data_IF_416677398512
#
_entry.id   IF_416677398512
#
_cell.length_a   1.000
_cell.length_b   1.000
_cell.length_c   1.000
_cell.angle_alpha   90.00
_cell.angle_beta   90.00
_cell.angle_gamma   90.00
#
_symmetry.space_group_name_H-M   'P 1'
#
loop_
_entity.id
_entity.type
_entity.pdbx_description
1 polymer ?
#
# COMPACT_ATOMS: atom_id res chain seq x y z
N UNK A 1 -7.81 69.29 -39.63
CA UNK A 1 -6.90 68.25 -39.90
C UNK A 1 -5.80 67.79 -38.62
N UNK A 2 -5.93 67.48 -37.82
CA UNK A 2 -5.25 67.14 -36.40
C UNK A 2 -5.65 66.40 -35.37
N UNK A 3 -7.07 66.22 -35.58
CA UNK A 3 -7.01 64.59 -34.92
C UNK A 3 -6.89 63.25 -35.33
N UNK A 4 -7.01 63.42 -36.66
CA UNK A 4 -6.26 61.66 -37.44
C UNK A 4 -4.84 61.65 -37.59
N UNK A 5 -4.20 62.54 -37.21
CA UNK A 5 -3.07 62.18 -37.87
C UNK A 5 -2.04 61.84 -36.62
N UNK A 6 -2.40 62.13 -35.44
CA UNK A 6 -1.91 61.95 -33.89
C UNK A 6 -2.14 60.36 -33.88
N UNK A 7 -3.57 59.81 -34.10
CA UNK A 7 -4.32 59.13 -34.45
C UNK A 7 -2.93 57.47 -35.02
N UNK A 8 -3.14 57.98 -36.28
CA UNK A 8 -2.11 57.25 -36.66
C UNK A 8 -0.16 57.04 -36.93
N UNK A 9 -0.25 58.28 -36.00
CA UNK A 9 1.54 58.30 -35.61
C UNK A 9 1.29 57.45 -34.18
N UNK A 10 -0.21 57.14 -33.61
CA UNK A 10 0.38 56.48 -31.69
C UNK A 10 0.01 54.98 -32.52
N UNK A 11 -0.38 55.05 -33.75
CA UNK A 11 -0.74 53.09 -33.91
C UNK A 11 0.38 52.61 -34.59
N UNK A 12 1.27 53.77 -35.32
CA UNK A 12 2.79 53.34 -35.81
C UNK A 12 3.86 53.07 -34.96
N UNK A 13 3.74 54.23 -33.82
CA UNK A 13 4.53 53.81 -32.71
C UNK A 13 4.09 52.75 -31.67
N UNK A 14 3.45 52.74 -31.54
CA UNK A 14 2.71 50.72 -30.61
C UNK A 14 3.14 49.33 -31.46
N UNK A 15 3.53 49.89 -32.79
CA UNK A 15 3.46 48.30 -33.58
C UNK A 15 5.03 48.13 -33.74
N UNK A 16 5.79 49.25 -33.59
CA UNK A 16 7.57 49.39 -33.68
C UNK A 16 7.83 48.71 -32.42
N UNK A 17 7.51 49.15 -31.37
CA UNK A 17 7.77 49.15 -29.48
C UNK A 17 7.41 47.20 -29.89
N UNK A 18 6.60 46.43 -30.31
CA UNK A 18 6.24 45.00 -30.06
C UNK A 18 7.33 44.59 -30.68
N UNK A 19 7.78 45.24 -31.68
CA UNK A 19 8.71 44.29 -33.01
C UNK A 19 10.40 44.03 -32.19
N UNK A 20 10.21 44.96 -30.96
CA UNK A 20 11.97 45.27 -30.78
C UNK A 20 12.14 44.64 -29.45
N UNK A 21 11.25 44.13 -28.50
CA UNK A 21 10.79 43.65 -27.24
C UNK A 21 11.74 41.77 -26.60
N UNK A 22 11.90 40.95 -28.14
CA UNK A 22 12.17 39.74 -27.82
C UNK A 22 13.30 39.19 -28.48
N UNK A 23 14.66 39.98 -27.91
CA UNK A 23 15.51 39.11 -28.43
C UNK A 23 16.66 39.16 -28.05
N UNK A 24 17.04 39.08 -26.34
CA UNK A 24 17.75 38.28 -25.91
C UNK A 24 17.72 37.24 -24.33
N UNK A 25 17.83 36.41 -24.21
CA UNK A 25 17.54 35.37 -23.45
C UNK A 25 16.78 33.97 -23.95
N UNK A 26 16.68 33.56 -24.84
CA UNK A 26 16.16 32.50 -25.07
C UNK A 26 17.36 31.37 -25.62
N UNK A 27 18.62 32.07 -25.64
CA UNK A 27 19.95 31.15 -26.37
C UNK A 27 20.65 30.39 -24.95
N UNK A 28 20.58 31.35 -23.98
CA UNK A 28 21.14 30.42 -22.71
C UNK A 28 19.77 29.80 -21.83
N UNK A 29 18.48 29.92 -21.83
CA UNK A 29 17.61 29.05 -21.48
C UNK A 29 17.57 27.86 -22.10
N UNK A 30 17.45 28.01 -23.46
CA UNK A 30 17.86 26.60 -24.35
C UNK A 30 19.07 25.59 -24.30
N UNK A 31 20.27 26.72 -23.72
CA UNK A 31 21.48 26.05 -23.43
C UNK A 31 21.65 25.39 -22.09
N UNK A 32 20.76 26.17 -20.98
CA UNK A 32 20.61 25.67 -19.86
C UNK A 32 19.31 24.02 -19.83
N UNK A 33 18.85 23.71 -20.77
CA UNK A 33 17.50 22.97 -20.75
C UNK A 33 18.20 21.95 -21.45
N UNK A 34 18.97 22.15 -22.79
CA UNK A 34 19.63 21.32 -23.29
C UNK A 34 20.69 20.65 -22.53
N UNK A 35 21.66 21.42 -21.64
CA UNK A 35 22.80 20.84 -20.15
C UNK A 35 21.83 19.99 -19.59
N UNK A 36 19.99 20.24 -19.04
CA UNK A 36 19.97 19.77 -18.30
C UNK A 36 19.33 18.33 -19.07
N UNK A 37 18.73 18.28 -19.81
CA UNK A 37 18.24 17.08 -20.94
C UNK A 37 19.48 15.88 -21.05
N UNK A 38 20.93 16.40 -21.16
CA UNK A 38 21.98 15.79 -21.96
C UNK A 38 22.69 15.37 -20.33
N UNK A 39 22.43 16.21 -18.77
CA UNK A 39 22.86 15.80 -17.66
C UNK A 39 21.73 14.96 -17.60
N UNK A 40 20.66 14.55 -17.64
CA UNK A 40 19.61 13.93 -17.54
C UNK A 40 19.76 12.45 -17.70
N UNK A 41 20.23 12.43 -19.33
CA UNK A 41 20.71 11.49 -20.11
C UNK A 41 21.63 10.55 -19.68
N UNK A 42 22.62 11.38 -19.04
CA UNK A 42 23.73 10.84 -18.84
C UNK A 42 23.98 9.93 -17.41
N UNK A 43 23.08 10.40 -16.49
CA UNK A 43 23.01 9.87 -15.44
C UNK A 43 21.84 8.37 -15.35
N UNK A 44 22.26 7.15 -15.14
CA UNK A 44 21.48 6.28 -15.31
C UNK A 44 20.45 6.31 -14.03
N UNK A 45 19.29 6.65 -14.17
CA UNK A 45 17.89 6.86 -13.43
C UNK A 45 18.35 5.44 -12.36
N UNK A 46 18.36 5.93 -10.94
CA UNK A 46 18.62 5.34 -9.85
C UNK A 46 17.47 4.74 -9.58
N UNK A 47 16.68 3.13 -9.14
CA UNK A 47 16.02 2.68 -8.68
C UNK A 47 15.46 3.13 -7.50
N UNK A 48 16.94 3.45 -6.36
CA UNK A 48 16.30 4.01 -4.97
C UNK A 48 15.93 5.02 -4.75
N UNK A 49 16.07 6.36 -6.31
CA UNK A 49 15.37 7.56 -5.69
C UNK A 49 13.70 7.47 -6.31
N UNK A 50 12.83 6.22 -6.59
CA UNK A 50 11.90 6.25 -7.09
C UNK A 50 10.76 6.55 -6.51
N UNK A 51 10.27 8.21 -6.33
CA UNK A 51 9.05 8.93 -5.44
C UNK A 51 8.03 7.79 -5.63
N UNK A 52 7.53 6.81 -6.84
CA UNK A 52 6.61 6.29 -6.69
C UNK A 52 6.73 4.66 -7.02
N UNK A 53 7.81 3.74 -6.72
CA UNK A 53 7.31 2.49 -6.83
C UNK A 53 6.53 1.67 -7.26
N UNK A 54 6.28 0.65 -7.95
CA UNK A 54 5.59 -0.14 -8.82
C UNK A 54 4.72 -0.90 -7.05
N UNK A 55 4.07 -1.02 -6.35
CA UNK A 55 3.15 -1.71 -5.41
C UNK A 55 2.53 -2.78 -5.52
N UNK A 56 2.01 -2.81 -6.47
CA UNK A 56 0.97 -3.82 -7.06
C UNK A 56 0.97 -5.44 -7.54
N UNK A 57 1.06 -6.23 -6.13
CA UNK A 57 1.47 -7.38 -6.01
C UNK A 57 0.12 -8.48 -6.14
N UNK A 58 -0.70 -8.11 -6.96
CA UNK A 58 -1.92 -8.73 -7.05
C UNK A 58 -2.37 -9.35 -6.04
N UNK A 59 -2.79 -10.23 -5.25
CA UNK A 59 -3.01 -11.09 -3.42
C UNK A 59 -1.79 -11.10 -2.99
N UNK A 60 -0.91 -10.43 -3.60
CA UNK A 60 0.45 -9.87 -1.88
C UNK A 60 0.80 -8.14 -1.81
N UNK A 61 -0.44 -7.57 -2.57
CA UNK A 61 -0.47 -6.81 -2.65
C UNK A 61 -0.95 -5.81 -1.53
N UNK A 62 0.04 -4.97 0.03
CA UNK A 62 -0.40 -5.25 0.99
C UNK A 62 -1.83 -4.09 0.82
N UNK A 63 -2.37 -4.18 1.87
CA UNK A 63 -3.57 -3.13 2.19
C UNK A 63 -3.19 -1.62 2.43
N UNK A 64 -1.63 -1.67 2.90
CA UNK A 64 -1.28 0.01 2.83
C UNK A 64 -1.68 0.61 1.96
N UNK A 65 -1.54 0.00 0.56
CA UNK A 65 -1.52 0.56 -1.05
C UNK A 65 -3.01 0.57 -0.86
N UNK A 66 -3.86 0.17 -1.05
CA UNK A 66 -4.83 0.10 -1.80
C UNK A 66 -6.31 0.31 -0.58
N UNK A 67 -6.02 0.50 0.73
CA UNK A 67 -6.76 1.21 1.95
C UNK A 67 -7.37 2.23 1.11
N UNK A 68 -9.03 1.50 2.01
CA UNK A 68 -10.26 2.79 1.97
C UNK A 68 -9.57 3.31 3.33
N UNK A 69 -9.40 4.78 2.98
CA UNK A 69 -9.09 5.71 4.44
C UNK A 69 -10.14 6.28 5.06
N UNK A 70 -11.44 6.52 4.37
CA UNK A 70 -13.00 7.09 4.83
C UNK A 70 -13.21 5.98 5.90
N UNK A 71 -13.84 7.33 7.45
CA UNK A 71 -14.08 6.64 8.22
C UNK A 71 -15.43 7.10 8.88
N UNK A 72 -15.60 7.71 8.28
CA UNK A 72 -17.08 8.68 8.28
C UNK A 72 -18.18 7.33 8.41
N UNK A 73 -18.91 7.81 8.95
CA UNK A 73 -20.19 7.04 9.86
C UNK A 73 -20.81 6.73 8.72
N UNK A 74 -21.28 5.16 8.52
CA UNK A 74 -22.14 4.34 7.35
C UNK A 74 -23.52 4.15 7.86
N UNK A 75 -23.88 5.33 8.53
CA UNK A 75 -25.83 5.08 8.23
C UNK A 75 -26.61 6.08 7.48
N UNK A 76 -27.12 5.54 6.60
CA UNK A 76 -28.24 6.19 6.02
C UNK A 76 -29.54 7.21 6.89
N UNK A 77 -29.53 8.22 6.25
CA UNK A 77 -30.26 8.69 7.01
C UNK A 77 -32.07 8.41 7.02
N UNK A 78 -32.21 8.34 8.50
CA UNK A 78 -32.66 7.56 8.97
C UNK A 78 -33.22 6.27 9.56
N UNK A 79 -31.78 5.60 9.13
CA UNK A 79 -31.50 4.41 9.27
C UNK A 79 -30.81 4.22 11.00
N UNK A 80 -30.83 2.85 11.51
CA UNK A 80 -29.55 2.67 12.17
C UNK A 80 -29.00 0.93 12.17
N UNK A 81 -27.52 1.19 12.36
CA UNK A 81 -27.33 0.14 11.87
C UNK A 81 -27.40 -1.14 13.60
N UNK A 82 -28.07 -2.16 13.48
CA UNK A 82 -28.55 -3.35 13.97
C UNK A 82 -27.45 -3.96 14.17
N UNK A 83 -27.13 -5.19 13.08
CA UNK A 83 -25.75 -5.93 13.07
C UNK A 83 -24.88 -5.43 12.05
N UNK A 84 -23.70 -5.98 12.10
CA UNK A 84 -22.69 -6.56 11.26
C UNK A 84 -21.97 -7.38 10.87
N UNK A 85 -22.07 -8.09 10.06
CA UNK A 85 -20.89 -9.28 9.69
C UNK A 85 -19.62 -8.81 8.49
N UNK A 86 -18.73 -9.27 9.51
CA UNK A 86 -17.47 -9.37 8.53
C UNK A 86 -16.74 -10.46 8.18
N UNK A 87 -16.39 -10.92 7.09
CA UNK A 87 -15.64 -12.12 6.40
C UNK A 87 -13.80 -10.90 6.36
N UNK A 88 -13.17 -11.63 6.66
CA UNK A 88 -12.17 -10.96 6.67
C UNK A 88 -10.65 -11.71 5.77
N UNK A 89 -9.79 -11.73 5.29
CA UNK A 89 -8.87 -12.23 5.16
C UNK A 89 -7.68 -12.17 6.44
N UNK A 90 -7.01 -13.03 6.39
CA UNK A 90 -5.59 -12.74 7.28
C UNK A 90 -4.83 -11.66 6.67
N UNK A 91 -3.99 -10.67 7.73
CA UNK A 91 -3.25 -9.67 7.12
C UNK A 91 -1.93 -10.22 6.39
N UNK A 92 -0.80 -9.12 6.36
CA UNK A 92 0.16 -9.21 5.17
C UNK A 92 1.31 -10.45 6.43
N UNK A 93 1.47 -11.31 6.14
CA UNK A 93 2.18 -12.41 6.46
C UNK A 93 3.24 -12.63 5.53
N UNK A 94 4.34 -13.51 6.40
CA UNK A 94 6.08 -14.01 5.64
C UNK A 94 5.26 -15.49 4.47
N UNK A 95 6.29 -15.53 3.28
CA UNK A 95 5.95 -16.89 2.62
C UNK A 95 5.65 -17.82 3.14
N UNK A 96 5.89 -18.80 2.73
CA UNK A 96 5.62 -20.77 3.25
C UNK A 96 6.71 -20.46 3.91
N UNK A 97 7.25 -21.61 4.90
CA UNK A 97 8.66 -21.82 5.27
C UNK A 97 9.25 -22.12 3.98
N UNK A 98 9.17 -22.65 2.77
CA UNK A 98 9.79 -23.40 1.81
C UNK A 98 10.36 -22.65 0.82
N UNK A 99 9.21 -21.22 1.09
CA UNK A 99 9.63 -20.14 0.07
C UNK A 99 10.90 -19.15 0.54
N UNK A 100 10.35 -19.30 2.10
CA UNK A 100 11.57 -18.45 2.68
C UNK A 100 12.91 -19.38 2.52
N UNK A 101 12.89 -20.40 2.62
CA UNK A 101 14.07 -21.57 2.07
C UNK A 101 14.98 -20.99 1.46
N UNK A 102 13.81 -21.23 0.21
CA UNK A 102 14.11 -20.85 -0.98
C UNK A 102 15.14 -19.00 -1.78
N UNK A 103 14.05 -18.33 -0.66
CA UNK A 103 14.53 -17.14 -0.80
C UNK A 103 16.25 -16.91 -0.27
N UNK A 104 16.33 -17.27 0.84
CA UNK A 104 17.14 -17.12 2.01
C UNK A 104 18.27 -17.91 0.67
N UNK A 105 18.22 -19.05 0.20
CA UNK A 105 19.63 -19.52 -0.37
C UNK A 105 20.13 -18.87 -1.68
N UNK A 106 18.44 -18.55 -2.61
CA UNK A 106 18.62 -18.14 -3.99
C UNK A 106 18.92 -16.67 -4.06
N UNK A 107 18.18 -15.82 -3.31
CA UNK A 107 18.59 -14.18 -2.99
C UNK A 107 20.14 -13.73 -3.05
N UNK A 108 20.92 -14.30 -2.00
CA UNK A 108 22.00 -13.69 -2.19
C UNK A 108 23.02 -14.33 -3.65
N UNK A 109 22.74 -15.10 -3.88
CA UNK A 109 23.34 -15.31 -5.32
C UNK A 109 22.91 -14.76 -6.42
N UNK A 110 21.88 -14.05 -6.81
CA UNK A 110 21.42 -13.28 -7.36
C UNK A 110 22.14 -11.84 -7.34
N UNK A 111 22.01 -11.44 -5.88
CA UNK A 111 23.07 -10.41 -5.01
C UNK A 111 24.33 -10.05 -6.02
N UNK A 112 24.94 -11.58 -5.45
CA UNK A 112 26.43 -11.08 -6.05
C UNK A 112 26.56 -10.85 -7.63
N UNK A 113 25.85 -11.77 -8.21
CA UNK A 113 25.77 -11.94 -9.80
C UNK A 113 25.62 -10.55 -10.42
N UNK A 114 24.48 -9.84 -9.47
CA UNK A 114 24.52 -8.09 -10.32
C UNK A 114 25.45 -7.02 -9.44
N UNK A 115 26.28 -7.53 -8.45
CA UNK A 115 27.45 -6.77 -8.36
C UNK A 115 28.46 -7.05 -9.02
N UNK A 116 28.70 -8.21 -9.06
CA UNK A 116 29.58 -8.65 -10.00
C UNK A 116 29.90 -8.02 -11.62
N UNK A 117 28.23 -8.19 -12.23
CA UNK A 117 28.44 -7.98 -13.26
C UNK A 117 28.42 -5.92 -13.43
N UNK A 118 28.04 -5.29 -12.13
CA UNK A 118 28.35 -4.29 -12.39
C UNK A 118 29.73 -3.70 -12.34
N UNK A 119 30.72 -4.67 -11.48
CA UNK A 119 31.83 -3.80 -11.23
C UNK A 119 32.94 -4.57 -13.05
N UNK A 120 32.06 -5.18 -13.34
CA UNK A 120 32.58 -5.72 -14.59
C UNK A 120 32.25 -4.77 -15.90
N UNK A 121 31.67 -3.95 -15.17
CA UNK A 121 30.68 -2.55 -16.25
C UNK A 121 29.69 -3.04 -16.94
N UNK A 122 28.87 -4.14 -16.91
CA UNK A 122 27.79 -4.29 -17.25
C UNK A 122 26.60 -4.20 -16.51
N UNK A 123 24.98 -3.94 -17.27
CA UNK A 123 23.87 -3.59 -16.10
C UNK A 123 23.55 -2.13 -16.40
N UNK A 124 22.85 -1.73 -16.20
CA UNK A 124 22.36 -0.51 -16.54
C UNK A 124 21.62 0.31 -14.96
N UNK A 125 21.98 -0.65 -13.84
CA UNK A 125 21.65 -0.29 -12.46
C UNK A 125 22.97 1.23 -12.04
N UNK A 126 22.23 1.82 -11.49
CA UNK A 126 23.07 3.02 -10.61
C UNK A 126 23.79 2.92 -9.82
N UNK A 127 25.33 3.39 -9.54
CA UNK A 127 25.72 3.09 -8.11
C UNK A 127 25.32 3.15 -6.88
N UNK A 128 24.61 4.21 -6.58
CA UNK A 128 23.69 3.95 -5.45
C UNK A 128 22.84 2.45 -5.02
N UNK A 129 22.21 2.37 -6.33
CA UNK A 129 21.48 0.90 -6.24
C UNK A 129 22.41 -0.23 -6.01
N UNK A 130 23.48 -0.33 -6.64
CA UNK A 130 24.65 -1.25 -6.41
C UNK A 130 24.63 -1.05 -5.20
N UNK A 131 25.38 0.23 -4.42
CA UNK A 131 25.76 0.29 -3.23
C UNK A 131 24.71 -0.24 -1.62
N UNK A 132 23.09 -0.32 -2.28
CA UNK A 132 22.29 -0.60 -1.53
C UNK A 132 21.94 -2.04 -1.46
N UNK A 133 22.22 -2.74 -2.80
CA UNK A 133 22.44 -4.09 -2.99
C UNK A 133 23.19 -4.94 -1.80
N UNK A 134 24.65 -4.33 -2.03
CA UNK A 134 25.72 -4.37 -1.26
C UNK A 134 25.68 -5.04 -0.10
N UNK A 135 24.73 -3.49 0.70
CA UNK A 135 24.62 -3.76 2.36
C UNK A 135 23.37 -5.11 2.43
N UNK A 136 22.55 -4.92 1.62
CA UNK A 136 21.39 -5.83 1.54
C UNK A 136 21.64 -7.70 2.32
N UNK A 137 20.55 -7.83 2.67
CA UNK A 137 20.78 -9.15 3.60
C UNK A 137 18.99 -9.75 3.47
N UNK A 138 19.30 -11.10 3.41
CA UNK A 138 17.97 -11.18 4.34
C UNK A 138 17.88 -11.86 5.69
N UNK A 139 16.98 -10.96 5.89
CA UNK A 139 16.59 -10.17 7.78
C UNK A 139 15.88 -11.34 7.79
N UNK A 140 14.98 -12.47 7.55
CA UNK A 140 13.47 -13.11 7.98
C UNK A 140 13.97 -14.11 8.52
N UNK A 141 13.57 -14.31 9.39
CA UNK A 141 13.57 -16.01 9.87
C UNK A 141 12.68 -16.89 9.42
N UNK A 142 13.35 -18.13 8.83
CA UNK A 142 12.51 -19.01 7.54
C UNK A 142 11.58 -19.52 8.86
N UNK A 143 12.01 -19.66 10.40
CA UNK A 143 11.28 -20.22 10.97
C UNK A 143 9.92 -19.88 11.56
N UNK A 144 9.49 -18.85 10.85
CA UNK A 144 8.18 -17.43 10.63
C UNK A 144 7.78 -17.49 9.60
N UNK A 145 7.97 -19.06 8.79
CA UNK A 145 6.97 -18.95 7.93
C UNK A 145 5.17 -19.29 7.84
N UNK A 146 4.88 -17.87 7.40
CA UNK A 146 3.67 -18.00 7.03
C UNK A 146 2.67 -17.31 8.02
N UNK A 147 3.75 -17.10 9.48
CA UNK A 147 3.16 -16.10 10.50
C UNK A 147 3.26 -14.26 10.16
N UNK A 148 2.30 -14.05 11.03
CA UNK A 148 1.86 -12.79 10.77
C UNK A 148 2.69 -11.34 10.22
N UNK A 149 3.02 -11.03 9.84
CA UNK A 149 4.08 -9.96 10.16
C UNK A 149 3.73 -8.89 10.85
N UNK A 150 4.50 -7.91 10.86
CA UNK A 150 4.18 -6.91 12.29
C UNK A 150 3.25 -5.99 11.13
N UNK A 151 3.72 -5.83 9.75
CA UNK A 151 2.56 -4.85 8.74
C UNK A 151 1.09 -5.48 9.12
N UNK A 152 0.82 -6.80 9.00
CA UNK A 152 -0.30 -7.59 9.00
C UNK A 152 -1.06 -7.23 10.31
N UNK A 153 -0.78 -6.86 11.31
CA UNK A 153 -0.87 -6.49 12.52
C UNK A 153 -1.27 -5.01 12.72
N UNK A 154 -0.56 -4.06 11.79
CA UNK A 154 -0.94 -3.17 12.10
C UNK A 154 -2.03 -2.36 10.96
N UNK A 155 -2.05 -3.06 9.39
CA UNK A 155 -3.37 -3.07 8.81
C UNK A 155 -3.93 -3.83 9.50
N UNK A 156 -4.41 -5.01 10.00
CA UNK A 156 -5.78 -5.29 10.66
C UNK A 156 -6.05 -4.55 12.26
N UNK A 157 -5.45 -4.03 12.71
CA UNK A 157 -5.58 -2.81 13.82
C UNK A 157 -6.17 -1.48 12.87
N UNK A 158 -5.32 -0.85 12.36
CA UNK A 158 -6.43 -0.04 11.40
C UNK A 158 -7.76 -0.33 10.99
N UNK A 159 -7.82 -1.88 10.44
CA UNK A 159 -9.06 -1.69 9.71
C UNK A 159 -10.16 -1.81 11.22
N UNK A 160 -10.20 -2.65 12.31
CA UNK A 160 -11.16 -2.13 13.51
C UNK A 160 -11.38 -1.29 13.72
N UNK A 161 -10.07 -0.38 14.04
CA UNK A 161 -10.02 1.13 14.28
C UNK A 161 -10.85 2.10 13.25
N UNK A 162 -10.87 2.48 12.07
CA UNK A 162 -11.99 2.53 10.86
C UNK A 162 -13.25 2.09 11.25
N UNK A 163 -13.19 0.35 11.07
CA UNK A 163 -14.72 0.24 11.45
C UNK A 163 -15.27 0.63 13.15
N UNK A 164 -15.23 0.68 14.27
CA UNK A 164 -15.37 1.66 15.26
C UNK A 164 -15.59 3.24 14.77
N UNK A 165 -15.42 3.63 13.97
CA UNK A 165 -15.98 4.73 13.73
C UNK A 165 -16.82 5.03 12.43
N UNK A 166 -16.79 4.15 11.79
CA UNK A 166 -17.89 3.92 10.78
C UNK A 166 -19.31 3.44 11.33
N UNK A 167 -19.04 2.50 12.84
CA UNK A 167 -20.20 1.89 12.85
C UNK A 167 -20.34 2.69 14.14
N UNK A 168 -20.16 3.65 14.98
CA UNK A 168 -20.32 4.16 16.18
C UNK A 168 -21.37 3.95 16.89
N UNK A 169 -22.64 3.97 16.32
CA UNK A 169 -23.94 3.87 16.81
C UNK A 169 -24.34 2.05 17.28
N UNK A 170 -23.55 1.08 16.85
CA UNK A 170 -23.80 -0.20 16.55
C UNK A 170 -22.44 -0.88 17.45
N UNK A 171 -21.33 -0.35 17.35
CA UNK A 171 -20.18 -0.79 17.84
C UNK A 171 -19.83 -0.16 18.77
N UNK A 172 -20.21 -0.66 20.08
CA UNK A 172 -20.24 -0.01 21.42
C UNK A 172 -18.80 -0.45 22.53
N UNK A 173 -18.38 0.22 23.25
CA UNK A 173 -16.73 0.10 23.91
C UNK A 173 -17.42 0.04 25.66
N UNK A 174 -16.95 -0.86 26.38
CA UNK A 174 -16.49 -2.09 26.21
C UNK A 174 -16.73 -3.23 25.33
N UNK A 175 -15.72 -4.23 25.18
CA UNK A 175 -16.42 -5.48 24.57
C UNK A 175 -17.56 -6.06 25.52
N UNK A 176 -18.91 -6.58 25.33
CA UNK A 176 -19.47 -7.45 25.81
C UNK A 176 -19.90 -9.25 24.89
N UNK A 177 -19.45 -10.08 25.48
CA UNK A 177 -19.74 -11.46 25.01
C UNK A 177 -21.26 -11.26 24.29
N UNK A 178 -21.95 -11.05 24.64
CA UNK A 178 -23.38 -11.53 24.31
C UNK A 178 -23.35 -10.55 22.87
N UNK A 179 -22.93 -9.68 22.81
CA UNK A 179 -23.08 -8.90 21.63
C UNK A 179 -21.66 -8.93 20.19
N UNK A 180 -21.22 -9.74 20.41
CA UNK A 180 -20.00 -10.06 19.55
C UNK A 180 -19.40 -11.60 19.45
N UNK A 181 -19.29 -11.80 18.22
CA UNK A 181 -18.52 -12.80 17.89
C UNK A 181 -16.97 -13.10 16.64
N UNK A 182 -16.09 -13.29 17.56
CA UNK A 182 -15.02 -13.96 16.63
C UNK A 182 -14.43 -15.08 16.40
N UNK A 183 -14.28 -15.64 15.38
CA UNK A 183 -14.25 -16.53 14.77
C UNK A 183 -12.70 -16.44 13.58
N UNK A 184 -12.07 -17.35 13.99
CA UNK A 184 -10.88 -17.52 13.06
C UNK A 184 -10.79 -19.51 12.67
N UNK A 185 -10.25 -19.48 11.80
CA UNK A 185 -9.60 -20.98 11.18
C UNK A 185 -8.46 -21.21 12.00
N UNK A 186 -7.91 -22.83 12.27
CA UNK A 186 -6.84 -22.46 12.55
C UNK A 186 -5.58 -22.61 12.03
N UNK A 187 -5.15 -21.21 11.80
CA UNK A 187 -3.65 -20.96 11.96
C UNK A 187 -3.22 -19.65 12.31
N UNK A 188 -2.03 -19.52 12.69
CA UNK A 188 -1.50 -18.48 13.49
C UNK A 188 -1.91 -17.27 13.14
N UNK A 189 -1.74 -16.64 11.88
CA UNK A 189 -1.88 -15.87 10.72
C UNK A 189 -3.69 -15.38 11.26
N UNK A 190 -4.71 -16.47 11.33
CA UNK A 190 -5.91 -15.93 11.22
C UNK A 190 -6.11 -15.28 12.41
N UNK A 191 -5.56 -15.87 13.81
CA UNK A 191 -6.06 -15.70 15.22
C UNK A 191 -5.19 -14.46 15.50
N UNK A 192 -4.01 -14.23 15.19
CA UNK A 192 -3.28 -13.05 15.31
C UNK A 192 -3.57 -11.89 14.57
N UNK A 193 -4.57 -11.88 13.23
CA UNK A 193 -5.33 -10.86 12.82
C UNK A 193 -6.24 -10.76 13.61
N UNK A 194 -7.66 -11.71 13.78
CA UNK A 194 -8.92 -11.17 14.65
C UNK A 194 -8.52 -10.41 16.28
N UNK A 195 -7.47 -10.86 16.35
CA UNK A 195 -6.83 -10.10 17.57
C UNK A 195 -6.59 -8.42 17.82
N UNK A 196 -5.76 -8.62 16.42
CA UNK A 196 -5.13 -7.55 15.78
C UNK A 196 -6.64 -6.48 15.38
N UNK A 197 -7.72 -6.86 14.73
CA UNK A 197 -8.57 -6.44 14.60
C UNK A 197 -9.22 -5.63 16.00
N UNK A 198 -9.88 -6.86 16.47
CA UNK A 198 -10.51 -6.93 17.86
C UNK A 198 -9.63 -5.26 18.58
N UNK A 199 -8.12 -5.70 18.87
CA UNK A 199 -7.18 -4.37 19.29
C UNK A 199 -7.60 -2.68 18.72
N UNK A 200 -7.89 -3.08 17.60
CA UNK A 200 -8.59 -1.81 16.92
C UNK A 200 -9.63 -1.02 17.41
N UNK A 201 -10.86 -1.95 17.43
CA UNK A 201 -11.96 -1.86 17.90
C UNK A 201 -11.90 -2.09 19.40
N UNK A 202 -11.34 -2.17 19.84
CA UNK A 202 -11.66 -2.01 21.37
C UNK A 202 -10.81 -1.21 22.23
N UNK A 203 -9.50 -1.20 21.59
CA UNK A 203 -8.59 -0.72 22.08
C UNK A 203 -7.57 -1.64 22.98
N UNK A 204 -6.48 -1.53 23.43
CA UNK A 204 -5.15 -2.24 24.09
C UNK A 204 -5.99 -2.90 25.52
N UNK A 205 -6.37 -2.39 26.38
CA UNK A 205 -6.79 -2.57 27.66
C UNK A 205 -8.17 -3.67 27.42
N UNK A 206 -9.05 -3.17 26.45
CA UNK A 206 -9.87 -4.27 26.63
C UNK A 206 -10.02 -5.54 25.60
N UNK A 207 -8.43 -5.91 25.38
CA UNK A 207 -8.37 -6.99 24.31
C UNK A 207 -8.31 -8.26 25.08
N UNK A 208 -8.16 -8.11 26.67
CA UNK A 208 -8.02 -9.01 27.31
C UNK A 208 -9.63 -10.33 27.34
N UNK A 209 -10.55 -9.29 27.22
CA UNK A 209 -11.79 -9.75 27.97
C UNK A 209 -12.49 -10.40 26.44
N UNK A 210 -11.77 -10.33 25.33
CA UNK A 210 -12.22 -11.00 24.05
C UNK A 210 -12.52 -12.07 23.67
N UNK A 211 -12.75 -13.30 23.88
CA UNK A 211 -12.96 -14.25 23.14
C UNK A 211 -13.04 -14.42 21.83
N UNK A 212 -12.38 -15.38 21.78
CA UNK A 212 -11.74 -15.57 19.84
C UNK A 212 -11.69 -16.81 19.72
N UNK A 213 -12.72 -17.46 19.02
CA UNK A 213 -13.40 -18.66 18.98
C UNK A 213 -12.75 -19.32 17.63
N UNK A 214 -12.02 -20.51 18.02
CA UNK A 214 -11.07 -21.09 17.21
C UNK A 214 -12.43 -21.92 16.17
N UNK A 215 -12.26 -22.21 15.21
CA UNK A 215 -13.20 -22.92 13.97
C UNK A 215 -13.28 -24.42 13.84
N UNK A 216 -14.45 -25.16 14.04
CA UNK A 216 -13.96 -26.43 14.15
C UNK A 216 -13.85 -27.50 12.81
N UNK A 217 -12.96 -28.48 13.08
CA UNK A 217 -12.48 -29.14 12.33
C UNK A 217 -13.53 -30.23 11.81
N UNK A 218 -13.76 -30.86 10.37
CA UNK A 218 -13.20 -30.04 8.98
C UNK A 218 -14.26 -28.29 9.46
N UNK A 219 -13.70 -27.58 8.81
CA UNK A 219 -14.01 -25.70 9.01
C UNK A 219 -14.65 -26.12 8.06
N UNK A 220 -16.54 -26.02 7.65
CA UNK A 220 -16.96 -25.82 6.81
C UNK A 220 -17.39 -24.41 6.30
N UNK A 221 -17.14 -23.29 7.39
CA UNK A 221 -18.12 -22.17 7.22
C UNK A 221 -16.42 -21.07 6.40
N UNK A 222 -15.22 -21.33 7.24
CA UNK A 222 -14.19 -20.41 7.03
C UNK A 222 -12.93 -21.07 5.53
N UNK A 223 -13.49 -22.25 5.62
CA UNK A 223 -12.83 -23.43 4.64
C UNK A 223 -13.47 -23.97 3.70
N UNK A 224 -14.58 -23.87 3.38
CA UNK A 224 -15.47 -24.61 2.64
C UNK A 224 -15.06 -25.27 1.52
N UNK A 225 -13.74 -24.61 0.52
CA UNK A 225 -13.16 -25.04 -0.82
C UNK A 225 -12.81 -26.07 0.19
N UNK A 226 -11.88 -26.18 0.68
CA UNK A 226 -11.21 -27.26 0.96
C UNK A 226 -11.70 -28.73 1.48
N UNK A 227 -13.36 -28.38 2.07
CA UNK A 227 -14.43 -29.62 2.92
C UNK A 227 -14.63 -30.20 2.15
N UNK A 228 -14.62 -30.17 0.73
CA UNK A 228 -14.47 -31.22 -0.39
C UNK A 228 -15.76 -32.04 -0.44
N UNK A 229 -16.66 -31.79 0.19
CA UNK A 229 -18.26 -32.09 -0.61
C UNK A 229 -18.84 -30.98 -1.67
N UNK A 230 -18.89 -30.61 -2.56
CA UNK A 230 -19.93 -29.81 -3.69
C UNK A 230 -21.42 -29.77 -2.60
N UNK A 231 -21.46 -28.76 -1.61
CA UNK A 231 -22.55 -28.53 -0.56
C UNK A 231 -23.23 -27.19 -1.01
N UNK A 232 -23.91 -26.71 -2.37
CA UNK A 232 -24.42 -25.49 -2.70
C UNK A 232 -24.48 -24.87 -1.67
N UNK A 233 -24.07 -23.33 -1.98
CA UNK A 233 -24.38 -22.41 -0.59
C UNK A 233 -25.75 -21.99 -0.53
N UNK A 234 -26.30 -22.91 0.50
CA UNK A 234 -27.66 -22.33 1.21
C UNK A 234 -27.02 -21.28 1.46
N UNK A 235 -27.32 -19.93 1.47
CA UNK A 235 -26.96 -18.48 2.67
C UNK A 235 -28.41 -18.84 3.40
N UNK A 236 -27.97 -19.46 4.38
CA UNK A 236 -28.72 -19.07 5.77
C UNK A 236 -28.50 -17.65 6.07
N UNK A 237 -29.41 -16.81 6.32
CA UNK A 237 -29.66 -15.47 6.80
C UNK A 237 -29.62 -15.99 8.10
N UNK A 238 -29.26 -15.98 8.97
CA UNK A 238 -29.83 -15.47 10.61
C UNK A 238 -30.13 -14.39 10.62
#
# INVERSE_FOLDING_TARGET
>A
MSKLFNLVLLTLFLILFVQAGKHSKKSHEKGKIKTLINKKQNQADCYDDIDSPYVFFGTKTSYRWNRNKNDDEVTPPGCVAQQFWLLARHGSRNPTTKDMIKLKSVLPLIQREIVSNYKAGRGSLCKDDIKNLEKWKFHADVDDGELLVKEGFKELKGIGDRFQHRFRSLLTRPFVNSSYIFQHTDTERTNASARAFAKGMFGKKNIGDVFFQKSSTPDTLLRYVISGKKKSMQTQML
#
